data_IF_437073884007
#
_entry.id   IF_437073884007
#
_cell.length_a   1.000
_cell.length_b   1.000
_cell.length_c   1.000
_cell.angle_alpha   90.00
_cell.angle_beta   90.00
_cell.angle_gamma   90.00
#
_symmetry.space_group_name_H-M   'P 1'
#
loop_
_entity.id
_entity.type
_entity.pdbx_description
1 polymer ?
#
# COMPACT_ATOMS: atom_id res chain seq x y z
N UNK A 1 -2.65 -68.00 -1.21
CA UNK A 1 -3.74 -67.28 -0.78
C UNK A 1 -3.78 -66.16 -2.21
N UNK A 2 -4.89 -66.73 -2.88
CA UNK A 2 -5.21 -66.28 -4.11
C UNK A 2 -6.09 -64.86 -4.07
N UNK A 3 -5.63 -63.88 -4.76
CA UNK A 3 -6.05 -62.58 -4.48
C UNK A 3 -7.63 -62.39 -5.51
N UNK A 4 -8.44 -62.58 -5.40
CA UNK A 4 -9.81 -62.50 -5.70
C UNK A 4 -9.77 -61.19 -6.50
N UNK A 5 -9.29 -61.38 -7.90
CA UNK A 5 -10.25 -60.00 -8.55
C UNK A 5 -11.34 -59.87 -8.09
N UNK A 6 -11.57 -58.58 -7.42
CA UNK A 6 -12.98 -57.90 -7.58
C UNK A 6 -13.73 -56.79 -8.72
N UNK A 7 -13.68 -57.22 -9.49
CA UNK A 7 -13.78 -56.77 -11.21
C UNK A 7 -15.34 -56.00 -10.86
N UNK A 8 -15.69 -55.15 -11.55
CA UNK A 8 -16.92 -53.99 -12.00
C UNK A 8 -18.07 -55.30 -12.16
N UNK A 9 -17.96 -56.55 -12.50
CA UNK A 9 -19.00 -57.36 -13.02
C UNK A 9 -19.35 -58.63 -11.87
N UNK A 10 -18.99 -57.74 -10.85
CA UNK A 10 -19.10 -58.91 -9.55
C UNK A 10 -20.57 -58.51 -9.31
N UNK A 11 -21.55 -59.47 -9.27
CA UNK A 11 -23.12 -58.96 -8.82
C UNK A 11 -23.12 -58.69 -7.62
N UNK A 12 -21.96 -58.45 -6.37
CA UNK A 12 -21.86 -58.21 -4.85
C UNK A 12 -21.89 -56.39 -4.54
N UNK A 13 -21.17 -56.13 -6.33
CA UNK A 13 -21.08 -54.61 -6.00
C UNK A 13 -21.65 -53.93 -6.44
N UNK A 14 -22.56 -53.46 -5.58
CA UNK A 14 -23.38 -52.58 -5.84
C UNK A 14 -22.29 -50.51 -5.91
N UNK A 15 -22.06 -50.48 -7.28
CA UNK A 15 -21.78 -49.02 -7.95
C UNK A 15 -22.91 -48.22 -7.84
N UNK A 16 -22.69 -47.20 -6.52
CA UNK A 16 -23.79 -46.34 -6.77
C UNK A 16 -23.75 -45.08 -8.41
N UNK A 17 -24.37 -45.10 -8.85
CA UNK A 17 -24.25 -43.96 -9.83
C UNK A 17 -23.86 -42.71 -9.03
N UNK A 18 -22.70 -41.97 -9.63
CA UNK A 18 -21.76 -40.84 -9.60
C UNK A 18 -23.33 -39.85 -9.52
N UNK A 19 -23.48 -39.26 -8.33
CA UNK A 19 -24.30 -38.25 -8.07
C UNK A 19 -23.95 -36.66 -8.88
N UNK A 20 -22.45 -36.74 -9.55
CA UNK A 20 -22.36 -35.15 -9.79
C UNK A 20 -23.02 -34.82 -10.50
N UNK A 21 -24.45 -33.97 -10.35
CA UNK A 21 -25.35 -33.28 -11.60
C UNK A 21 -23.95 -32.71 -11.96
N UNK A 22 -24.11 -32.72 -13.65
CA UNK A 22 -23.34 -31.63 -14.31
C UNK A 22 -23.22 -30.00 -13.55
N UNK A 23 -21.77 -29.57 -13.62
CA UNK A 23 -22.05 -28.51 -12.75
C UNK A 23 -22.31 -27.60 -14.25
N UNK A 24 -24.36 -26.83 -13.89
CA UNK A 24 -24.26 -26.15 -14.40
C UNK A 24 -23.37 -24.64 -14.68
N UNK A 25 -22.88 -24.97 -16.27
CA UNK A 25 -21.57 -23.52 -16.77
C UNK A 25 -22.57 -21.89 -15.81
N UNK A 26 -22.21 -21.67 -15.22
CA UNK A 26 -23.09 -20.10 -14.54
C UNK A 26 -22.52 -19.51 -15.66
N UNK A 27 -23.27 -18.87 -16.44
CA UNK A 27 -23.32 -17.56 -17.36
C UNK A 27 -23.07 -16.68 -16.83
N UNK A 28 -21.58 -16.15 -16.63
CA UNK A 28 -21.22 -15.00 -16.39
C UNK A 28 -22.02 -14.04 -16.52
N UNK A 29 -22.34 -13.02 -15.45
CA UNK A 29 -23.46 -12.15 -15.73
C UNK A 29 -22.29 -10.91 -16.12
N UNK A 30 -22.74 -10.19 -16.76
CA UNK A 30 -22.01 -9.28 -17.52
C UNK A 30 -22.37 -7.76 -16.15
N UNK A 31 -21.35 -6.95 -15.78
CA UNK A 31 -21.52 -6.14 -14.69
C UNK A 31 -21.17 -5.36 -15.42
N UNK A 32 -20.41 -5.10 -16.57
CA UNK A 32 -19.69 -3.69 -17.19
C UNK A 32 -20.66 -2.36 -16.94
N UNK A 33 -22.39 -2.78 -16.94
CA UNK A 33 -22.95 -1.58 -16.75
C UNK A 33 -23.59 -0.99 -15.63
N UNK A 34 -22.94 -1.73 -14.51
CA UNK A 34 -23.07 -1.38 -12.92
C UNK A 34 -22.11 0.02 -12.86
N UNK A 35 -22.71 0.74 -11.72
CA UNK A 35 -21.98 2.04 -11.26
C UNK A 35 -20.75 1.05 -10.11
N UNK A 36 -20.04 2.07 -10.34
CA UNK A 36 -18.54 2.10 -9.72
C UNK A 36 -18.77 2.80 -7.96
N UNK A 37 -17.76 2.13 -7.57
CA UNK A 37 -18.09 2.87 -5.85
C UNK A 37 -16.12 2.74 -5.36
N UNK A 38 -15.92 3.94 -5.04
CA UNK A 38 -14.35 3.92 -4.20
C UNK A 38 -14.95 3.41 -2.73
N UNK A 39 -13.68 2.04 -2.72
CA UNK A 39 -13.69 1.66 -1.18
C UNK A 39 -13.07 2.50 -0.12
N UNK A 40 -13.66 3.14 0.94
CA UNK A 40 -13.11 4.33 1.47
C UNK A 40 -12.36 3.30 2.88
N UNK A 41 -13.47 2.72 3.51
CA UNK A 41 -13.33 1.64 4.45
C UNK A 41 -13.54 -0.34 4.91
N UNK A 42 -12.85 -0.44 5.59
CA UNK A 42 -13.30 -2.42 5.50
C UNK A 42 -13.28 -2.61 7.19
N UNK A 43 -14.50 -3.22 7.02
CA UNK A 43 -14.80 -4.02 8.33
C UNK A 43 -15.82 -5.07 8.48
N UNK A 44 -15.20 -6.03 9.07
CA UNK A 44 -15.35 -7.33 9.73
C UNK A 44 -16.54 -7.97 8.12
N UNK A 45 -16.54 -8.13 7.36
CA UNK A 45 -16.89 -8.18 6.30
C UNK A 45 -17.87 -7.00 5.80
N UNK A 46 -17.86 -5.60 6.38
CA UNK A 46 -18.74 -5.10 5.41
C UNK A 46 -17.89 -3.71 4.93
N UNK A 47 -18.15 -3.65 3.68
CA UNK A 47 -17.48 -2.85 2.98
C UNK A 47 -18.26 -1.27 2.91
N UNK A 48 -17.60 -0.60 3.09
CA UNK A 48 -18.20 1.31 3.19
C UNK A 48 -17.37 2.20 2.16
N UNK A 49 -18.42 3.02 1.05
CA UNK A 49 -18.19 2.59 -0.22
C UNK A 49 -18.48 4.11 -0.71
N UNK A 50 -17.55 4.84 -1.61
CA UNK A 50 -17.83 6.87 -1.94
C UNK A 50 -18.65 5.78 -3.00
N UNK A 51 -19.78 6.36 -3.79
CA UNK A 51 -20.43 6.35 -4.70
C UNK A 51 -20.96 7.57 -5.18
N UNK A 52 -19.97 8.26 -6.43
CA UNK A 52 -20.36 10.28 -6.13
C UNK A 52 -20.50 10.61 -4.70
N UNK A 53 -21.79 11.16 -4.56
CA UNK A 53 -22.25 11.83 -3.54
C UNK A 53 -22.89 11.06 -2.42
N UNK A 54 -22.73 9.76 -2.60
CA UNK A 54 -23.81 9.30 -1.90
C UNK A 54 -22.97 8.15 -1.16
N UNK A 55 -22.73 8.09 0.33
CA UNK A 55 -22.16 6.85 0.62
C UNK A 55 -22.92 5.50 1.38
N UNK A 56 -22.58 4.36 0.81
CA UNK A 56 -22.77 2.86 1.00
C UNK A 56 -22.20 2.31 1.61
N UNK A 57 -22.88 1.12 2.72
CA UNK A 57 -22.67 0.23 3.02
C UNK A 57 -22.57 -0.86 1.88
N UNK A 58 -21.29 -1.95 1.45
CA UNK A 58 -21.75 -2.99 0.52
C UNK A 58 -21.44 -4.34 1.53
N UNK A 59 -21.73 -5.65 0.83
CA UNK A 59 -20.72 -7.12 1.25
C UNK A 59 -20.94 -7.48 -0.73
N UNK A 60 -20.18 -8.17 -0.13
CA UNK A 60 -19.18 -9.08 -1.13
C UNK A 60 -19.85 -9.96 -1.82
N UNK A 61 -20.20 -10.16 -2.85
CA UNK A 61 -20.96 -11.64 -3.51
C UNK A 61 -19.79 -12.62 -3.49
N UNK A 62 -20.73 -13.70 -3.72
CA UNK A 62 -20.21 -14.99 -3.34
C UNK A 62 -19.44 -15.41 -4.67
N UNK A 63 -19.75 -14.74 -5.59
CA UNK A 63 -19.17 -14.91 -6.73
C UNK A 63 -17.48 -14.77 -7.09
N UNK A 64 -17.01 -13.70 -6.26
CA UNK A 64 -15.34 -13.06 -5.69
C UNK A 64 -15.17 -14.08 -5.03
N UNK A 65 -15.29 -14.74 -4.57
CA UNK A 65 -14.85 -15.64 -4.03
C UNK A 65 -13.77 -15.49 -2.67
N UNK A 66 -12.18 -15.60 -2.55
CA UNK A 66 -11.17 -15.05 -1.37
C UNK A 66 -10.64 -14.46 -1.96
N UNK A 67 -10.92 -13.48 -3.05
CA UNK A 67 -10.65 -11.70 -3.23
C UNK A 67 -10.45 -11.07 -2.48
N UNK A 68 -9.51 -10.23 -1.68
CA UNK A 68 -9.65 -9.28 -0.90
C UNK A 68 -9.98 -8.00 -1.31
N UNK A 69 -10.90 -7.42 -1.01
CA UNK A 69 -11.51 -6.08 -1.29
C UNK A 69 -10.40 -5.65 0.05
N UNK A 70 -9.88 -4.29 -0.72
CA UNK A 70 -8.92 -3.42 0.47
C UNK A 70 -9.09 -1.62 0.36
N UNK A 71 -8.76 -1.02 0.95
CA UNK A 71 -8.97 0.54 0.61
C UNK A 71 -8.37 0.85 -0.49
N UNK A 72 -9.37 1.48 -0.78
CA UNK A 72 -8.40 1.91 -2.53
C UNK A 72 -9.26 1.41 -3.56
N UNK A 73 -9.77 0.40 -3.37
CA UNK A 73 -10.72 -0.51 -4.29
C UNK A 73 -11.74 0.34 -5.23
N UNK A 74 -11.42 0.29 -6.52
CA UNK A 74 -12.74 0.35 -7.46
C UNK A 74 -13.45 -0.88 -7.44
N UNK A 75 -14.97 -1.04 -7.39
CA UNK A 75 -15.54 -2.02 -7.01
C UNK A 75 -16.91 -1.40 -7.74
N UNK A 76 -17.72 -2.49 -9.02
CA UNK A 76 -18.90 -2.28 -9.43
C UNK A 76 -19.92 -2.97 -8.08
N UNK A 77 -20.98 -1.88 -8.15
CA UNK A 77 -21.90 -2.74 -7.04
C UNK A 77 -23.28 -3.06 -8.03
N UNK A 78 -24.04 -3.69 -6.85
CA UNK A 78 -25.98 -4.03 -7.59
C UNK A 78 -26.30 -3.36 -6.19
N UNK A 79 -27.92 -3.81 -6.39
CA UNK A 79 -28.41 -4.11 -5.22
C UNK A 79 -29.02 -2.87 -4.70
N UNK A 80 -29.37 -2.08 -3.46
CA UNK A 80 -30.13 -1.07 -2.72
C UNK A 80 -28.79 0.10 -2.30
N UNK A 81 -28.61 0.74 -3.79
CA UNK A 81 -27.69 2.09 -3.72
C UNK A 81 -28.45 3.22 -3.40
N UNK A 82 -29.02 3.15 -2.44
CA UNK A 82 -29.76 4.34 -1.93
C UNK A 82 -29.44 5.49 -0.81
N UNK A 83 -28.04 4.45 -0.27
CA UNK A 83 -27.30 4.69 1.18
C UNK A 83 -28.38 5.19 2.39
N UNK A 84 -29.63 4.56 2.55
CA UNK A 84 -30.63 4.77 3.28
C UNK A 84 -29.98 4.25 4.44
N UNK A 85 -30.07 4.51 5.62
CA UNK A 85 -29.66 3.07 7.17
C UNK A 85 -30.85 1.88 6.97
N UNK A 86 -29.63 0.63 7.00
CA UNK A 86 -30.02 -0.49 6.99
C UNK A 86 -29.93 -0.70 5.50
N UNK A 87 -29.66 -0.42 4.53
CA UNK A 87 -29.54 -0.28 2.90
C UNK A 87 -28.24 -1.27 2.79
N UNK A 88 -28.10 -2.26 1.85
CA UNK A 88 -26.69 -3.05 1.63
C UNK A 88 -26.79 -3.33 0.12
N UNK A 89 -25.51 -2.50 -0.51
CA UNK A 89 -25.19 -2.64 -1.82
C UNK A 89 -24.68 -4.32 -1.80
N UNK A 90 -24.26 -4.59 -2.98
CA UNK A 90 -23.62 -5.89 -3.42
C UNK A 90 -22.68 -5.72 -3.98
N UNK A 91 -21.47 -5.81 -3.88
CA UNK A 91 -19.84 -5.73 -4.64
C UNK A 91 -19.80 -7.01 -5.38
N UNK A 92 -19.99 -7.04 -7.26
CA UNK A 92 -20.05 -7.75 -7.87
C UNK A 92 -18.85 -7.78 -8.28
N UNK A 93 -18.11 -6.65 -8.79
CA UNK A 93 -16.57 -6.79 -9.01
C UNK A 93 -15.87 -5.95 -8.84
N UNK A 94 -13.76 -6.64 -8.59
CA UNK A 94 -13.20 -5.62 -8.37
C UNK A 94 -12.48 -5.07 -9.18
N UNK A 95 -12.67 -3.68 -9.73
CA UNK A 95 -11.58 -3.59 -10.98
C UNK A 95 -10.18 -3.42 -10.87
N UNK A 96 -9.37 -3.54 -11.84
CA UNK A 96 -8.18 -3.59 -11.98
C UNK A 96 -7.39 -2.70 -11.33
N UNK A 97 -6.45 -3.28 -10.59
CA UNK A 97 -5.54 -2.52 -9.75
C UNK A 97 -4.18 -1.76 -10.39
N UNK A 98 -4.13 -0.30 -10.58
CA UNK A 98 -3.16 0.49 -10.62
C UNK A 98 -2.07 0.47 -10.33
N UNK A 99 -1.83 0.26 -8.59
CA UNK A 99 -1.28 -0.12 -7.64
C UNK A 99 -1.22 -0.52 -6.31
N UNK A 100 -0.73 -1.75 -5.90
CA UNK A 100 -1.30 -1.79 -4.84
C UNK A 100 0.09 -2.24 -3.23
N UNK A 101 -0.26 -1.71 -2.69
CA UNK A 101 0.75 -1.67 -1.12
C UNK A 101 0.54 -3.23 -0.22
N UNK A 102 1.32 -4.13 -0.23
CA UNK A 102 1.19 -4.67 0.51
C UNK A 102 1.87 -5.02 1.76
N UNK A 103 1.56 -6.17 2.92
CA UNK A 103 1.61 -5.83 4.24
C UNK A 103 2.55 -7.77 4.31
N UNK A 104 3.72 -7.92 4.84
CA UNK A 104 4.63 -9.06 5.18
C UNK A 104 3.55 -9.82 6.17
N UNK A 105 3.53 -10.93 6.32
CA UNK A 105 3.54 -11.41 7.94
C UNK A 105 4.28 -11.46 8.29
N UNK A 106 4.62 -10.86 9.59
CA UNK A 106 5.43 -10.91 10.37
C UNK A 106 6.28 -12.06 10.79
N UNK A 107 5.46 -12.91 10.54
CA UNK A 107 5.78 -14.08 11.44
C UNK A 107 6.30 -15.99 10.77
N UNK A 108 6.00 -15.75 9.39
CA UNK A 108 6.01 -16.94 8.64
C UNK A 108 6.69 -16.74 7.59
N UNK A 109 7.57 -17.59 7.70
CA UNK A 109 8.55 -17.75 6.40
C UNK A 109 7.82 -18.43 5.36
N UNK A 110 7.50 -17.64 3.89
CA UNK A 110 6.50 -18.10 3.13
C UNK A 110 5.07 -17.53 3.11
N UNK A 111 4.91 -17.13 4.48
CA UNK A 111 3.67 -16.47 4.24
C UNK A 111 3.10 -15.38 3.09
N UNK A 112 2.16 -15.75 2.34
CA UNK A 112 1.78 -14.64 1.24
C UNK A 112 1.30 -13.22 1.72
N UNK A 113 1.95 -12.31 0.75
CA UNK A 113 1.40 -10.98 1.27
C UNK A 113 0.11 -10.66 0.89
N UNK A 114 -0.37 -9.75 2.21
CA UNK A 114 -1.98 -9.35 1.84
C UNK A 114 -1.93 -8.17 1.26
N UNK A 115 -2.62 -7.54 0.36
CA UNK A 115 -3.16 -6.27 -0.19
C UNK A 115 -3.59 -5.69 1.14
N UNK A 116 -3.27 -4.14 0.98
CA UNK A 116 -3.91 -3.40 1.80
C UNK A 116 -4.06 -2.13 1.30
N UNK A 117 -3.58 -1.56 1.13
CA UNK A 117 -4.04 -0.43 -0.07
C UNK A 117 -4.04 -0.71 -1.51
N UNK A 118 -4.79 -0.50 -2.12
CA UNK A 118 -5.13 0.09 -4.16
C UNK A 118 -5.13 0.99 -4.77
N UNK A 119 -4.79 1.09 -5.60
CA UNK A 119 -4.98 2.34 -6.41
C UNK A 119 -4.66 3.98 -5.49
N UNK A 120 -3.48 3.71 -5.19
CA UNK A 120 -2.74 4.86 -4.26
C UNK A 120 -2.28 5.65 -5.30
N UNK A 121 -1.86 6.98 -5.75
CA UNK A 121 -0.89 7.73 -6.44
C UNK A 121 0.84 7.85 -5.79
N UNK A 122 0.66 8.19 -4.64
CA UNK A 122 1.20 8.82 -3.80
C UNK A 122 1.82 8.03 -2.69
N UNK A 123 2.47 8.11 -1.99
CA UNK A 123 3.50 7.84 -0.54
C UNK A 123 3.52 8.61 0.25
N UNK A 124 2.70 9.61 1.13
CA UNK A 124 3.38 10.22 2.11
C UNK A 124 4.49 10.01 3.14
N UNK A 125 5.51 9.78 3.22
CA UNK A 125 6.29 9.54 4.30
C UNK A 125 6.13 10.17 5.10
N UNK A 126 6.05 10.44 7.06
CA UNK A 126 5.86 11.09 7.56
C UNK A 126 6.99 10.89 8.82
N UNK A 127 7.59 12.08 8.79
CA UNK A 127 8.36 11.60 9.53
C UNK A 127 8.77 13.08 10.48
N UNK A 128 9.24 12.94 11.80
CA UNK A 128 9.71 13.94 13.20
C UNK A 128 10.59 14.56 12.69
N UNK A 129 11.79 15.79 13.08
CA UNK A 129 13.09 16.14 12.61
C UNK A 129 12.92 15.79 14.42
N UNK A 130 12.28 15.56 15.09
CA UNK A 130 13.12 15.17 16.69
C UNK A 130 11.59 14.59 17.21
N UNK A 131 11.97 13.84 18.39
CA UNK A 131 10.74 13.56 18.77
C UNK A 131 9.94 12.61 18.87
N UNK A 132 9.57 11.37 18.02
CA UNK A 132 10.81 10.83 18.03
C UNK A 132 12.07 10.96 16.86
N UNK A 133 13.17 10.67 17.45
CA UNK A 133 14.08 10.65 16.41
C UNK A 133 13.95 10.24 14.87
N UNK A 134 14.26 10.73 14.15
CA UNK A 134 14.56 10.48 12.52
C UNK A 134 14.72 8.81 12.82
N UNK A 135 14.27 8.25 11.86
CA UNK A 135 14.84 7.11 11.56
C UNK A 135 14.84 6.36 10.31
N UNK A 136 16.47 6.87 9.41
CA UNK A 136 16.62 6.78 8.06
C UNK A 136 16.23 5.62 7.19
N UNK A 137 16.72 4.14 7.84
CA UNK A 137 16.16 3.07 7.28
C UNK A 137 14.79 2.69 7.25
N UNK A 138 14.47 3.08 7.95
CA UNK A 138 12.87 3.45 8.22
C UNK A 138 11.87 3.65 7.04
N UNK A 139 12.84 5.35 6.46
CA UNK A 139 12.57 5.93 5.54
C UNK A 139 13.07 5.44 4.14
N UNK A 140 14.07 4.88 4.26
CA UNK A 140 14.80 3.90 3.14
C UNK A 140 13.44 2.96 2.81
N UNK A 141 12.67 2.40 3.78
CA UNK A 141 12.25 0.68 3.53
C UNK A 141 10.64 1.38 3.01
N UNK A 142 10.29 2.37 3.28
CA UNK A 142 9.24 2.86 2.76
C UNK A 142 9.30 3.56 1.32
N UNK A 143 10.81 4.45 0.85
CA UNK A 143 11.12 4.52 0.03
C UNK A 143 11.07 3.41 -1.03
N UNK A 144 11.51 1.94 -0.53
CA UNK A 144 11.63 0.71 -1.54
C UNK A 144 10.34 0.22 -2.20
N UNK A 145 8.72 0.47 -1.01
CA UNK A 145 7.73 0.03 -1.06
C UNK A 145 6.98 0.63 -2.13
N UNK A 146 7.18 2.55 -1.81
CA UNK A 146 6.48 3.28 -3.23
C UNK A 146 6.94 3.06 -4.00
N UNK A 147 8.59 3.07 -4.75
CA UNK A 147 8.83 2.66 -6.18
C UNK A 147 8.37 1.52 -6.23
N UNK A 148 8.54 0.65 -5.93
CA UNK A 148 7.84 -1.13 -6.15
C UNK A 148 6.63 -1.16 -6.29
N UNK A 149 6.00 -0.35 -5.61
CA UNK A 149 3.96 -0.22 -6.25
C UNK A 149 3.84 0.72 -7.16
N UNK A 150 5.20 1.71 -7.59
CA UNK A 150 4.95 2.57 -8.87
C UNK A 150 4.01 3.74 -8.44
N UNK A 151 4.49 4.04 -7.14
CA UNK A 151 4.07 5.28 -6.29
C UNK A 151 4.92 6.01 -6.32
N UNK A 152 4.44 7.52 -6.04
CA UNK A 152 5.34 8.85 -6.12
C UNK A 152 5.75 8.81 -4.28
N UNK A 153 6.72 8.80 -4.25
CA UNK A 153 7.40 9.19 -2.84
C UNK A 153 6.68 10.96 -2.71
N UNK A 154 6.77 10.82 -1.71
CA UNK A 154 6.54 12.44 -0.79
C UNK A 154 7.29 12.30 0.68
N UNK A 155 8.23 12.83 1.08
CA UNK A 155 8.38 12.53 2.30
C UNK A 155 7.94 14.08 3.31
N UNK A 156 7.47 14.38 3.84
CA UNK A 156 7.05 15.44 5.05
C UNK A 156 7.81 15.26 6.51
N UNK A 157 8.26 15.97 6.24
CA UNK A 157 9.50 16.61 8.07
C UNK A 157 8.27 17.27 9.14
N UNK A 158 8.41 16.32 9.75
CA UNK A 158 7.05 17.53 10.88
C UNK A 158 8.12 18.18 12.00
N UNK A 159 7.52 18.85 12.71
CA UNK A 159 8.16 19.48 14.17
C UNK A 159 9.43 20.27 13.91
N UNK A 160 9.47 21.15 12.73
CA UNK A 160 10.79 21.75 12.11
C UNK A 160 10.82 22.27 13.59
N UNK A 161 9.59 23.26 14.37
CA UNK A 161 9.69 23.69 15.55
C UNK A 161 10.82 23.34 16.48
N UNK A 162 11.22 21.68 16.73
CA UNK A 162 11.65 21.30 17.67
C UNK A 162 13.15 21.22 17.24
N UNK A 163 13.37 20.88 15.74
CA UNK A 163 14.64 20.32 15.30
C UNK A 163 14.65 20.94 13.82
N UNK A 164 16.11 21.03 13.39
CA UNK A 164 16.74 21.08 12.41
C UNK A 164 16.09 20.31 10.99
N UNK A 165 15.48 20.70 9.72
CA UNK A 165 15.22 19.02 8.85
C UNK A 165 16.60 18.94 8.07
N UNK A 166 17.16 19.82 7.73
CA UNK A 166 18.62 19.53 6.95
C UNK A 166 19.22 18.33 7.18
N UNK A 167 19.61 17.45 8.30
CA UNK A 167 20.50 15.95 8.15
C UNK A 167 19.51 15.59 7.60
N UNK A 168 18.10 15.74 7.73
CA UNK A 168 17.52 14.49 6.77
C UNK A 168 16.97 15.27 5.39
N UNK A 169 17.17 16.09 5.28
CA UNK A 169 17.35 16.67 3.60
C UNK A 169 18.09 16.38 3.07
N UNK A 170 19.84 16.68 3.58
CA UNK A 170 20.65 16.19 2.72
C UNK A 170 20.58 14.90 2.81
N UNK A 171 20.63 13.80 3.85
CA UNK A 171 20.61 12.49 3.42
C UNK A 171 20.07 12.04 2.21
N UNK A 172 18.96 12.62 1.83
CA UNK A 172 17.91 12.42 0.69
C UNK A 172 17.32 12.81 -0.31
N UNK A 173 18.10 14.37 -0.64
CA UNK A 173 18.56 15.21 -1.69
C UNK A 173 19.14 14.30 -2.84
N UNK A 174 20.21 13.05 -2.91
CA UNK A 174 20.75 12.40 -3.78
C UNK A 174 19.19 11.38 -4.43
N UNK A 175 18.54 10.99 -3.49
CA UNK A 175 17.21 10.53 -4.34
C UNK A 175 16.17 11.06 -4.81
N UNK A 176 16.57 12.84 -5.20
CA UNK A 176 15.49 13.35 -5.10
C UNK A 176 14.31 13.15 -5.06
N UNK A 177 13.78 12.86 -3.83
CA UNK A 177 12.18 12.56 -3.36
C UNK A 177 12.00 14.12 -2.53
N UNK A 178 10.64 14.56 -3.08
CA UNK A 178 10.12 15.89 -3.08
C UNK A 178 9.90 15.80 -1.34
N UNK A 179 10.13 17.07 -0.99
CA UNK A 179 10.24 17.28 0.80
C UNK A 179 9.48 18.20 1.25
N UNK A 180 8.46 18.43 2.00
CA UNK A 180 8.10 19.34 2.88
C UNK A 180 8.27 19.88 4.60
N UNK A 181 8.99 20.63 4.58
CA UNK A 181 8.92 20.97 6.22
C UNK A 181 7.78 21.23 6.81
N UNK A 182 6.93 20.59 7.52
CA UNK A 182 5.99 21.34 8.41
C UNK A 182 6.24 21.79 9.74
N UNK A 183 5.46 22.41 10.50
CA UNK A 183 5.40 23.37 12.02
C UNK A 183 4.10 23.03 12.42
N UNK A 184 3.49 22.07 12.90
CA UNK A 184 1.59 22.63 13.09
C UNK A 184 2.04 24.48 14.24
N UNK A 185 3.06 24.09 15.23
CA UNK A 185 3.07 25.10 15.69
C UNK A 185 3.14 26.51 15.62
N UNK A 186 3.81 26.47 14.47
CA UNK A 186 4.39 27.77 13.55
C UNK A 186 3.29 27.71 12.44
N UNK A 187 2.34 27.10 12.25
CA UNK A 187 1.61 26.92 10.99
C UNK A 187 2.71 26.84 9.14
N UNK A 188 4.10 26.26 9.51
CA UNK A 188 5.23 26.33 8.53
C UNK A 188 4.58 25.15 7.54
N UNK A 189 4.78 25.48 6.41
CA UNK A 189 4.63 24.80 5.40
C UNK A 189 3.13 23.66 5.27
N UNK A 190 2.49 23.72 6.07
CA UNK A 190 0.89 23.13 5.74
C UNK A 190 0.00 23.65 4.64
N UNK A 191 -0.06 24.91 4.29
CA UNK A 191 -0.69 24.91 2.69
C UNK A 191 0.48 24.39 1.71
N UNK A 192 1.61 24.18 1.94
CA UNK A 192 2.21 23.33 0.81
C UNK A 192 1.96 22.13 0.73
N UNK A 193 2.09 21.11 2.12
CA UNK A 193 1.71 19.63 2.19
C UNK A 193 0.14 19.14 1.83
N UNK A 194 -0.75 20.36 1.96
CA UNK A 194 -2.22 20.17 1.77
C UNK A 194 -2.25 20.57 0.24
N UNK A 195 -1.35 21.38 -1.02
CA UNK A 195 -1.03 21.51 -2.19
C UNK A 195 -0.62 19.87 -2.82
N UNK A 196 0.46 19.97 -2.01
CA UNK A 196 1.18 18.23 -2.55
C UNK A 196 0.31 17.09 -2.49
N UNK A 197 -0.79 17.51 -1.84
CA UNK A 197 -1.77 15.97 -1.24
C UNK A 197 -2.71 16.35 -2.43
N UNK A 198 -3.12 17.57 -2.18
CA UNK A 198 -4.31 17.62 -3.31
C UNK A 198 -4.84 17.13 -4.69
N UNK A 199 -6.10 16.23 -5.12
CA UNK A 199 -6.69 16.03 -5.98
C UNK A 199 -5.80 14.07 -6.64
N UNK A 200 -4.99 14.25 -5.14
CA UNK A 200 -4.06 13.08 -5.25
C UNK A 200 -4.95 11.24 -4.22
N UNK A 201 -4.72 10.45 -4.60
CA UNK A 201 -4.53 9.38 -3.59
C UNK A 201 -3.46 8.88 -2.91
N UNK A 202 -3.33 9.79 -1.46
CA UNK A 202 -2.59 9.79 -1.00
C UNK A 202 -2.15 8.21 0.11
N UNK A 203 -1.43 7.92 0.17
CA UNK A 203 -1.02 6.84 1.45
C UNK A 203 -0.60 7.51 2.48
N UNK A 204 -1.09 7.77 3.91
CA UNK A 204 -0.07 8.41 4.59
C UNK A 204 0.73 7.15 5.65
N UNK A 205 2.07 7.39 5.94
CA UNK A 205 2.65 6.43 6.65
C UNK A 205 4.08 6.80 7.82
N UNK A 206 4.08 6.46 8.42
CA UNK A 206 4.84 7.35 9.58
C UNK A 206 4.95 6.33 11.11
N UNK A 207 5.74 6.47 11.94
CA UNK A 207 6.23 5.86 12.55
C UNK A 207 5.01 6.52 13.94
N UNK A 208 5.04 6.17 15.26
CA UNK A 208 4.07 6.08 16.01
C UNK A 208 4.70 7.68 16.55
N UNK A 209 4.04 8.83 17.02
CA UNK A 209 4.32 9.80 17.60
C UNK A 209 5.26 10.85 16.63
N UNK A 210 5.04 10.40 15.32
CA UNK A 210 5.84 11.47 14.24
C UNK A 210 4.78 12.57 13.75
N UNK A 211 3.68 12.66 14.73
CA UNK A 211 2.52 13.84 14.14
C UNK A 211 1.72 14.03 12.81
N UNK A 212 1.80 12.21 12.66
CA UNK A 212 1.01 12.23 11.54
C UNK A 212 -0.56 12.35 11.99
N UNK A 213 -1.05 12.17 12.32
CA UNK A 213 -2.77 12.39 12.85
C UNK A 213 -2.69 14.13 13.16
N UNK A 214 -1.47 14.59 13.84
CA UNK A 214 -1.87 16.19 14.14
C UNK A 214 -1.81 16.99 12.92
N UNK A 215 -1.09 16.35 12.07
CA UNK A 215 -1.20 17.35 10.58
C UNK A 215 -2.06 16.94 9.41
N UNK A 216 -2.49 15.30 9.84
CA UNK A 216 -3.89 14.91 9.47
C UNK A 216 -5.04 16.31 9.31
N UNK A 217 -5.00 16.29 10.79
CA UNK A 217 -6.37 17.02 11.89
C UNK A 217 -6.25 18.52 11.10
N UNK A 218 -5.01 19.01 10.81
CA UNK A 218 -4.77 20.05 10.47
C UNK A 218 -4.97 20.56 9.07
N UNK A 219 -4.78 19.51 8.38
CA UNK A 219 -5.16 19.70 6.55
C UNK A 219 -6.73 19.45 6.67
N UNK A 220 -7.24 18.36 7.45
CA UNK A 220 -8.89 18.24 7.36
C UNK A 220 -9.29 18.48 8.70
N UNK A 221 -9.86 19.79 8.97
CA UNK A 221 -11.00 19.64 10.46
C UNK A 221 -11.94 18.98 10.77
N UNK A 222 -11.67 18.39 11.67
CA UNK A 222 -12.76 16.89 12.13
C UNK A 222 -12.37 15.98 11.85
N UNK A 223 -11.09 15.48 11.04
CA UNK A 223 -10.51 14.35 10.48
C UNK A 223 -10.85 13.08 11.49
N UNK A 224 -10.41 13.40 13.01
CA UNK A 224 -10.91 12.81 13.92
C UNK A 224 -11.94 12.46 14.22
N UNK A 225 -13.30 12.91 13.52
CA UNK A 225 -14.84 12.80 14.00
C UNK A 225 -14.86 12.17 12.63
N UNK A 226 -14.50 12.10 11.41
CA UNK A 226 -14.54 11.33 10.38
C UNK A 226 -14.32 10.07 10.41
N UNK A 227 -13.12 9.68 11.30
CA UNK A 227 -12.68 8.42 11.70
C UNK A 227 -13.40 7.94 12.87
N UNK A 228 -13.80 9.02 13.58
CA UNK A 228 -14.82 8.50 15.24
C UNK A 228 -15.83 7.84 14.67
N UNK A 229 -16.68 8.48 13.64
CA UNK A 229 -17.89 8.01 13.03
C UNK A 229 -18.09 6.81 12.49
N UNK A 230 -16.93 6.55 11.47
CA UNK A 230 -16.32 5.15 10.69
C UNK A 230 -16.49 4.13 11.12
N UNK A 231 -15.40 4.73 12.79
CA UNK A 231 -14.95 3.65 13.73
C UNK A 231 -16.73 3.22 14.82
N UNK A 232 -17.43 4.06 14.85
CA UNK A 232 -18.59 4.13 16.26
C UNK A 232 -19.65 3.25 14.71
N UNK A 233 -19.35 3.75 13.31
CA UNK A 233 -20.55 2.87 12.57
C UNK A 233 -20.41 1.04 12.31
N UNK A 234 -18.29 1.12 12.59
CA UNK A 234 -17.62 -0.38 11.92
C UNK A 234 -17.97 -0.88 14.12
N UNK A 235 -18.30 -0.57 15.41
CA UNK A 235 -18.48 -0.89 16.21
C UNK A 235 -16.92 -0.84 16.93
N UNK A 236 -15.97 0.17 16.67
CA UNK A 236 -14.81 -0.01 17.02
C UNK A 236 -14.46 0.55 18.10
N UNK A 237 -13.54 0.44 19.49
CA UNK A 237 -13.22 1.82 20.10
C UNK A 237 -12.14 2.52 19.75
N UNK A 238 -11.89 3.80 20.26
CA UNK A 238 -10.73 4.65 19.68
C UNK A 238 -9.80 4.21 19.46
N UNK A 239 -9.01 2.91 19.82
CA UNK A 239 -7.75 2.88 20.15
C UNK A 239 -7.60 1.16 19.27
N UNK A 240 -8.76 0.81 18.62
CA UNK A 240 -7.98 -0.84 18.05
C UNK A 240 -8.36 -0.82 16.59
N UNK A 241 -8.22 0.34 16.18
CA UNK A 241 -8.17 0.47 14.50
C UNK A 241 -6.85 -0.08 13.95
N UNK A 242 -6.96 -1.30 13.20
CA UNK A 242 -6.00 -2.12 12.12
C UNK A 242 -6.25 -2.05 10.58
N UNK A 243 -7.23 -1.10 10.45
CA UNK A 243 -7.63 -1.33 9.02
C UNK A 243 -7.15 0.17 9.46
N UNK A 244 -6.97 0.43 7.46
CA UNK A 244 -6.96 1.41 6.92
C UNK A 244 -8.08 2.25 6.49
N UNK A 245 -8.24 3.66 6.51
CA UNK A 245 -9.63 4.37 6.06
C UNK A 245 -8.74 5.47 5.51
N UNK A 246 -9.81 5.81 4.58
CA UNK A 246 -9.36 6.63 3.33
C UNK A 246 -10.44 7.79 3.95
N UNK A 247 -10.09 9.27 3.56
CA UNK A 247 -10.79 10.66 3.86
C UNK A 247 -10.94 11.51 2.80
N UNK A 248 -11.53 11.60 2.38
CA UNK A 248 -11.43 12.75 1.29
C UNK A 248 -10.95 13.86 1.50
N UNK A 249 -10.22 14.47 0.19
CA UNK A 249 -9.68 15.25 0.77
C UNK A 249 -8.58 16.27 -0.56
N UNK A 250 -9.92 17.36 -0.59
CA UNK A 250 -9.21 18.48 -2.35
C UNK A 250 -9.02 17.87 -3.39
N UNK A 251 -10.42 17.06 -3.16
CA UNK A 251 -10.96 15.94 -4.80
C UNK A 251 -9.67 14.87 -5.01
N UNK A 252 -9.17 14.54 -3.96
CA UNK A 252 -8.47 13.63 -3.97
C UNK A 252 -8.85 12.78 -2.32
N UNK A 253 -8.07 11.73 -1.66
CA UNK A 253 -8.00 10.77 -0.65
C UNK A 253 -6.56 10.67 -0.31
N UNK A 254 -7.08 11.31 1.63
CA UNK A 254 -6.38 10.98 2.30
C UNK A 254 -5.98 9.64 3.01
N UNK A 255 -5.84 8.52 3.09
CA UNK A 255 -5.34 6.99 3.83
C UNK A 255 -4.45 6.98 4.91
N UNK A 256 -5.14 7.12 6.14
CA UNK A 256 -4.82 6.89 6.86
C UNK A 256 -4.15 4.99 7.41
N UNK A 257 -3.25 4.97 7.66
CA UNK A 257 -2.82 3.55 7.77
C UNK A 257 -2.40 3.28 9.44
N UNK A 258 -3.11 3.53 10.31
CA UNK A 258 -2.76 2.98 12.00
C UNK A 258 -1.87 1.82 12.17
N UNK A 259 -1.17 1.58 12.31
CA UNK A 259 -0.35 0.94 12.96
C UNK A 259 0.99 0.17 12.24
N UNK A 260 0.98 0.36 10.65
CA UNK A 260 1.74 -0.40 10.09
C UNK A 260 3.31 0.11 10.56
N UNK A 261 3.92 -1.47 11.00
CA UNK A 261 5.07 -0.91 10.74
C UNK A 261 6.28 -1.99 9.61
N UNK A 262 5.76 -2.55 9.08
CA UNK A 262 5.91 -3.44 7.56
C UNK A 262 5.21 -3.22 6.65
N UNK A 263 6.00 -3.03 5.76
CA UNK A 263 5.34 -3.12 3.93
C UNK A 263 6.31 -4.90 4.15
N UNK A 264 5.65 -5.19 2.76
CA UNK A 264 6.17 -6.38 2.17
C UNK A 264 6.77 -5.92 0.84
N UNK A 265 8.52 -6.42 1.56
CA UNK A 265 9.52 -6.15 0.79
C UNK A 265 10.13 -7.51 0.02
N UNK A 266 9.52 -8.58 -0.02
CA UNK A 266 9.93 -9.86 -0.04
C UNK A 266 9.88 -10.07 -1.54
N UNK A 267 9.02 -9.99 -2.01
CA UNK A 267 9.45 -9.93 -3.85
C UNK A 267 9.35 -8.70 -4.42
N UNK A 268 10.32 -7.51 -3.70
CA UNK A 268 10.79 -6.61 -4.77
C UNK A 268 12.28 -7.23 -5.48
N UNK A 269 11.92 -7.22 -6.95
CA UNK A 269 13.67 -7.29 -7.36
C UNK A 269 14.17 -5.80 -7.73
N UNK A 270 15.88 -6.12 -8.06
CA UNK A 270 16.39 -4.61 -8.27
C UNK A 270 16.28 -4.60 -9.21
N UNK A 271 15.53 -4.47 -10.03
CA UNK A 271 15.00 -3.83 -11.67
C UNK A 271 14.08 -3.24 -11.51
N UNK A 272 13.12 -3.74 -10.35
CA UNK A 272 12.08 -2.88 -9.81
C UNK A 272 12.26 -1.69 -9.31
N UNK A 273 13.33 -1.62 -7.89
CA UNK A 273 13.91 -0.04 -7.38
C UNK A 273 14.79 0.26 -8.54
N UNK A 274 15.50 -0.13 -9.44
CA UNK A 274 16.49 0.73 -10.26
C UNK A 274 15.65 1.27 -11.47
N UNK A 275 14.36 1.18 -12.22
CA UNK A 275 13.48 1.37 -12.81
C UNK A 275 12.70 3.03 -12.10
N UNK A 276 12.87 2.86 -10.62
CA UNK A 276 12.54 4.52 -10.18
C UNK A 276 13.88 5.28 -10.74
N UNK A 277 14.98 5.20 -11.02
CA UNK A 277 16.26 5.83 -11.28
C UNK A 277 16.49 5.68 -13.04
N UNK A 278 16.36 6.39 -13.81
CA UNK A 278 16.49 6.80 -15.04
C UNK A 278 18.04 6.48 -15.44
N UNK A 279 18.37 7.25 -14.52
CA UNK A 279 20.08 8.07 -14.86
C UNK A 279 20.63 6.82 -14.29
N UNK A 280 20.37 6.12 -13.36
CA UNK A 280 21.26 5.19 -13.11
C UNK A 280 20.87 3.89 -14.24
N UNK A 281 19.44 2.96 -14.40
CA UNK A 281 19.58 2.19 -15.12
C UNK A 281 20.08 2.15 -16.68
N UNK A 282 19.90 3.40 -17.38
CA UNK A 282 21.00 3.63 -17.97
C UNK A 282 22.17 2.88 -18.55
N UNK A 283 22.88 3.10 -17.19
CA UNK A 283 24.28 2.90 -16.76
C UNK A 283 24.64 1.67 -16.05
N UNK A 284 23.34 1.42 -16.04
CA UNK A 284 23.16 -0.13 -15.00
C UNK A 284 23.16 -1.13 -16.76
N UNK A 285 22.19 -0.81 -17.42
CA UNK A 285 22.05 -1.25 -18.84
C UNK A 285 23.42 -1.92 -19.29
N UNK A 286 24.58 -1.35 -18.83
CA UNK A 286 25.74 -1.76 -19.22
C UNK A 286 26.75 -2.43 -18.45
N UNK A 287 26.07 -3.35 -17.23
CA UNK A 287 26.63 -4.09 -16.20
C UNK A 287 26.36 -5.66 -16.92
N UNK A 288 27.59 -6.49 -16.02
CA UNK A 288 27.20 -7.79 -16.41
C UNK A 288 26.01 -8.11 -16.60
N UNK A 289 25.47 -8.98 -17.01
CA UNK A 289 24.45 -9.73 -16.78
C UNK A 289 24.04 -10.14 -15.54
N UNK A 290 22.89 -9.90 -14.51
CA UNK A 290 22.84 -10.49 -13.20
C UNK A 290 23.63 -9.63 -12.34
N UNK A 291 24.02 -8.60 -12.58
CA UNK A 291 24.80 -7.70 -11.68
C UNK A 291 23.69 -7.42 -10.43
N UNK A 292 24.28 -7.38 -9.26
CA UNK A 292 23.25 -7.14 -7.95
C UNK A 292 23.64 -5.25 -7.67
N UNK A 293 24.34 -4.95 -8.22
CA UNK A 293 24.89 -3.56 -8.32
C UNK A 293 25.49 -3.37 -6.90
N UNK A 294 25.97 -3.96 -5.56
CA UNK A 294 26.74 -3.66 -4.96
C UNK A 294 27.98 -3.08 -4.82
N UNK A 295 28.67 -2.51 -4.03
CA UNK A 295 30.24 -2.32 -4.30
C UNK A 295 30.97 -3.11 -4.28
N UNK A 296 30.78 -4.36 -3.98
CA UNK A 296 31.93 -5.12 -4.54
C UNK A 296 31.64 -6.57 -5.61
N UNK A 297 30.76 -5.83 -6.60
CA UNK A 297 30.28 -6.52 -7.51
C UNK A 297 31.20 -6.43 -8.75
N UNK A 298 32.13 -7.16 -9.27
CA UNK A 298 32.98 -6.84 -9.92
C UNK A 298 32.38 -6.18 -11.50
N UNK A 299 32.90 -5.90 -11.99
CA UNK A 299 32.39 -4.84 -13.79
C UNK A 299 31.42 -3.97 -13.83
N UNK A 300 30.72 -3.96 -12.39
CA UNK A 300 29.64 -2.57 -11.65
C UNK A 300 29.79 -1.33 -12.39
N UNK A 301 28.99 -1.15 -13.60
CA UNK A 301 29.17 0.57 -13.91
C UNK A 301 28.86 1.55 -13.76
N UNK A 302 27.98 1.21 -12.39
CA UNK A 302 27.48 1.56 -11.26
C UNK A 302 28.66 2.54 -10.38
N UNK A 303 29.84 1.66 -10.05
CA UNK A 303 30.77 1.84 -9.51
C UNK A 303 31.67 2.91 -9.71
N UNK A 304 32.05 2.94 -11.44
CA UNK A 304 32.47 3.83 -12.37
C UNK A 304 31.74 5.00 -11.82
N UNK A 305 30.69 5.39 -12.58
CA UNK A 305 30.16 6.69 -12.75
C UNK A 305 30.05 7.12 -10.90
N UNK A 306 30.22 7.00 -10.11
CA UNK A 306 30.77 7.37 -8.87
C UNK A 306 31.86 8.31 -8.94
N UNK A 307 32.99 7.38 -9.53
CA UNK A 307 34.79 8.15 -9.70
C UNK A 307 34.35 9.32 -10.19
N UNK A 308 33.83 9.96 -11.29
CA UNK A 308 34.14 11.18 -12.18
C UNK A 308 33.18 11.76 -11.54
N UNK A 309 31.91 12.19 -10.59
CA UNK A 309 31.53 12.91 -10.38
C UNK A 309 30.90 12.42 -8.58
N UNK A 310 31.08 13.59 -7.77
CA UNK A 310 30.89 13.62 -6.00
C UNK A 310 29.57 13.24 -6.01
N UNK A 311 28.33 14.04 -7.26
CA UNK A 311 27.09 14.11 -7.05
C UNK A 311 26.52 12.72 -7.24
N UNK A 312 27.27 12.32 -8.20
CA UNK A 312 26.51 10.93 -9.01
C UNK A 312 27.03 9.59 -7.56
N UNK A 313 28.51 10.22 -7.29
CA UNK A 313 28.40 9.53 -6.26
C UNK A 313 27.74 9.05 -4.51
N UNK A 314 27.51 10.04 -4.85
CA UNK A 314 26.25 10.67 -3.39
C UNK A 314 24.70 9.74 -4.18
N UNK A 315 24.71 9.63 -4.79
CA UNK A 315 22.79 8.74 -5.72
C UNK A 315 23.38 7.65 -5.85
N UNK A 316 24.56 7.18 -5.97
CA UNK A 316 24.93 5.48 -5.95
C UNK A 316 24.90 5.01 -5.07
N UNK A 317 25.72 5.70 -4.03
CA UNK A 317 25.45 5.20 -2.31
C UNK A 317 23.77 5.01 -1.97
N UNK A 318 23.65 6.25 -1.96
CA UNK A 318 22.24 6.37 -1.74
C UNK A 318 21.18 5.47 -2.29
N UNK A 319 21.09 4.91 -3.76
CA UNK A 319 20.43 3.79 -4.37
C UNK A 319 21.08 2.37 -3.71
N UNK A 320 22.48 2.44 -3.56
CA UNK A 320 23.01 1.26 -2.78
C UNK A 320 22.33 1.02 -1.32
N UNK A 321 22.00 2.05 -0.52
CA UNK A 321 21.07 1.94 0.68
C UNK A 321 20.12 1.22 0.54
N UNK A 322 19.29 1.87 -0.40
CA UNK A 322 17.98 1.40 -0.52
C UNK A 322 17.83 -0.28 -0.97
N UNK A 323 19.10 -0.76 -1.73
CA UNK A 323 19.01 -2.04 -1.75
C UNK A 323 19.63 -2.57 -0.54
N UNK A 324 20.13 -1.76 -0.17
CA UNK A 324 20.63 -2.81 1.18
C UNK A 324 19.43 -2.85 2.06
N UNK A 325 18.71 -2.26 2.28
CA UNK A 325 17.35 -1.97 2.88
C UNK A 325 15.98 -2.81 2.72
N UNK A 326 16.19 -3.22 1.71
CA UNK A 326 15.34 -4.35 0.72
C UNK A 326 15.65 -5.79 1.17
N UNK A 327 16.91 -6.14 1.61
CA UNK A 327 17.65 -7.52 1.63
C UNK A 327 17.17 -7.45 3.63
N UNK A 328 17.41 -6.22 4.13
CA UNK A 328 17.70 -6.49 5.95
C UNK A 328 16.50 -7.01 6.23
N UNK A 329 15.90 -8.45 6.98
CA UNK A 329 14.91 -8.74 7.42
C UNK A 329 14.42 -8.20 8.58
N UNK A 330 15.20 -7.21 9.10
CA UNK A 330 14.85 -6.88 10.70
C UNK A 330 14.18 -5.41 10.40
N UNK A 331 13.28 -4.94 10.73
CA UNK A 331 12.47 -4.16 10.60
C UNK A 331 12.60 -3.39 12.21
N UNK A 332 13.23 -3.44 12.85
CA UNK A 332 13.51 -2.85 14.45
C UNK A 332 14.96 -2.61 14.64
N UNK A 333 15.84 -2.64 13.87
CA UNK A 333 17.32 -1.63 14.41
C UNK A 333 17.10 -0.34 13.61
#
# INVERSE_FOLDING_TARGET
>A
MAWRDTGTDDPRVRVRPSRSKPRRSKKQVDYSASPTAFVFAVDRGRIHLQMEQTKLVGVKARSLGRRGIVVGDQVRVTGDLSGKNGSLARIVEVLPRKSVLTRSAEDSPGAKEKPMVANADQLAIVTACANPQPRPRMIDRLLVAAYSAGLKPLLLLTKADVACPEPILELFAPLEVPAIVTSIENSQGIDAAGEALAATTTVMVGHSGVGKSSLMNNLIPHADRQIGQVNQVTGRGRHTSTSAIAIEFRGGWLIDTPGIRSFGLAHIETDDLLAAFPDLAEVAAQCPKLCPHLPSSPGCQLSTLGKTNPAQMRRVESFRRLLASQNSQNPLV
#
